data_IF_446754627902
#
_entry.id   IF_446754627902
#
_cell.length_a   1.000
_cell.length_b   1.000
_cell.length_c   1.000
_cell.angle_alpha   90.00
_cell.angle_beta   90.00
_cell.angle_gamma   90.00
#
_symmetry.space_group_name_H-M   'P 1'
#
loop_
_entity.id
_entity.type
_entity.pdbx_description
1 polymer ?
#
# COMPACT_ATOMS: atom_id res chain seq x y z
N UNK A 1 2.36 -6.35 18.40
CA UNK A 1 3.46 -5.83 17.33
C UNK A 1 2.73 -4.36 17.06
N UNK A 2 3.56 -3.43 16.92
CA UNK A 2 2.99 -2.23 16.33
C UNK A 2 2.78 -1.96 14.84
N UNK A 3 1.96 -0.97 14.84
CA UNK A 3 1.99 -0.59 13.12
C UNK A 3 3.25 -0.88 12.46
N UNK A 4 4.13 -0.43 12.76
CA UNK A 4 5.43 0.01 12.01
C UNK A 4 6.16 -0.88 11.79
N UNK A 5 6.48 -2.13 13.10
CA UNK A 5 6.53 -3.47 13.19
C UNK A 5 5.92 -4.40 12.52
N UNK A 6 4.93 -4.26 12.14
CA UNK A 6 3.88 -5.18 11.33
C UNK A 6 4.61 -4.61 9.69
N UNK A 7 4.68 -3.51 9.45
CA UNK A 7 5.01 -3.09 8.04
C UNK A 7 6.52 -3.15 7.36
N UNK A 8 7.00 -3.41 8.09
CA UNK A 8 8.59 -3.72 8.54
C UNK A 8 8.35 -5.23 8.08
N UNK A 9 8.30 -5.98 8.61
CA UNK A 9 7.88 -7.50 8.34
C UNK A 9 7.18 -7.67 7.56
N UNK A 10 6.37 -7.35 7.00
CA UNK A 10 5.27 -7.03 5.48
C UNK A 10 6.55 -6.72 4.33
N UNK A 11 7.32 -6.01 4.71
CA UNK A 11 8.31 -5.36 3.63
C UNK A 11 8.92 -6.38 3.09
N UNK A 12 9.35 -6.89 4.36
CA UNK A 12 11.04 -8.43 3.72
C UNK A 12 9.84 -9.44 3.48
N UNK A 13 8.61 -9.87 3.59
CA UNK A 13 7.50 -10.43 2.98
C UNK A 13 7.21 -10.44 1.64
N UNK A 14 7.11 -9.29 1.26
CA UNK A 14 6.51 -8.68 0.00
C UNK A 14 7.08 -8.39 -1.19
N UNK A 15 8.66 -8.21 -0.67
CA UNK A 15 9.98 -7.67 -1.39
C UNK A 15 10.23 -7.94 -2.58
N UNK A 16 9.60 -8.93 -3.07
CA UNK A 16 9.53 -9.46 -4.89
C UNK A 16 7.77 -9.20 -5.15
N UNK A 17 6.81 -8.64 -4.44
CA UNK A 17 5.53 -9.03 -4.91
C UNK A 17 4.51 -7.60 -4.60
N UNK A 18 4.72 -7.09 -5.48
CA UNK A 18 3.42 -5.85 -5.46
C UNK A 18 2.50 -5.74 -5.03
N UNK A 19 1.66 -6.93 -5.07
CA UNK A 19 0.42 -7.56 -5.26
C UNK A 19 0.44 -8.14 -3.50
N UNK A 20 1.19 -8.33 -3.18
CA UNK A 20 1.71 -8.54 -1.23
C UNK A 20 1.50 -7.70 -0.29
N UNK A 21 2.49 -6.53 -1.25
CA UNK A 21 2.52 -5.12 -0.72
C UNK A 21 1.11 -4.32 -0.59
N UNK A 22 0.47 -4.29 -1.45
CA UNK A 22 -1.07 -3.94 -1.55
C UNK A 22 -1.77 -4.55 -0.62
N UNK A 23 -1.82 -5.99 -0.65
CA UNK A 23 -2.24 -6.54 0.37
C UNK A 23 -2.13 -6.02 2.05
N UNK A 24 -0.76 -6.16 2.10
CA UNK A 24 -0.61 -5.50 3.26
C UNK A 24 -1.04 -4.30 3.75
N UNK A 25 -1.16 -3.15 3.19
CA UNK A 25 -1.23 -1.59 2.89
C UNK A 25 -3.18 -2.05 2.84
N UNK A 26 -3.37 -2.58 2.52
CA UNK A 26 -5.17 -2.48 2.49
C UNK A 26 -6.00 -2.96 4.14
N UNK A 27 -4.74 -3.58 4.79
CA UNK A 27 -5.67 -3.95 6.47
C UNK A 27 -5.36 -2.64 6.70
N UNK A 28 -4.46 -1.88 6.59
CA UNK A 28 -5.24 -0.51 7.44
C UNK A 28 -5.33 0.93 6.81
N UNK A 29 -5.66 0.65 5.32
CA UNK A 29 -5.50 1.66 4.66
C UNK A 29 -7.06 1.30 3.74
N UNK A 30 -8.16 2.26 4.44
CA UNK A 30 -9.25 2.06 3.42
C UNK A 30 -10.02 3.08 3.10
N UNK A 31 -11.23 3.03 2.05
CA UNK A 31 -11.92 4.56 1.58
C UNK A 31 -12.79 5.15 3.23
N UNK A 32 -12.56 3.74 4.27
CA UNK A 32 -13.47 4.84 5.56
C UNK A 32 -12.79 5.57 6.41
N UNK A 33 -11.52 4.82 6.33
CA UNK A 33 -10.37 5.39 7.90
C UNK A 33 -8.47 4.64 7.24
N UNK A 34 -7.68 5.27 7.88
CA UNK A 34 -6.36 5.47 7.61
C UNK A 34 -5.70 5.12 8.76
N UNK A 35 -5.47 3.85 9.27
CA UNK A 35 -5.33 4.09 10.38
C UNK A 35 -3.76 3.72 10.70
N UNK A 36 -2.98 4.47 9.41
CA UNK A 36 -1.44 4.46 9.84
C UNK A 36 -1.12 5.91 9.88
N UNK A 37 -0.19 6.18 10.95
CA UNK A 37 -0.09 8.09 11.00
C UNK A 37 1.08 8.35 10.58
N UNK A 38 1.67 9.62 10.49
CA UNK A 38 2.65 10.18 9.57
C UNK A 38 3.82 9.71 10.21
N UNK A 39 4.27 9.86 11.76
CA UNK A 39 4.60 9.10 12.42
C UNK A 39 5.30 7.15 12.33
N UNK A 40 4.04 6.93 11.89
CA UNK A 40 4.51 5.44 11.50
C UNK A 40 4.93 5.61 10.06
N UNK A 41 4.41 6.35 9.20
CA UNK A 41 5.02 6.15 7.73
C UNK A 41 6.81 6.34 8.20
N UNK A 42 7.34 7.24 8.91
CA UNK A 42 8.32 7.82 9.26
C UNK A 42 9.28 6.95 9.48
N UNK A 43 8.62 6.28 10.89
CA UNK A 43 9.42 5.11 11.26
C UNK A 43 9.39 3.73 10.37
N UNK A 44 8.49 3.88 9.52
CA UNK A 44 8.74 2.43 8.48
C UNK A 44 9.63 2.84 7.62
N UNK A 45 9.45 3.92 7.08
CA UNK A 45 10.91 4.68 5.86
C UNK A 45 12.21 4.97 6.38
N UNK A 46 11.95 4.91 7.67
CA UNK A 46 13.35 5.38 8.13
C UNK A 46 14.29 3.81 8.46
N UNK A 47 13.48 2.73 8.41
CA UNK A 47 13.91 1.40 8.85
C UNK A 47 14.90 1.09 8.04
N UNK A 48 15.48 1.02 6.96
CA UNK A 48 15.98 0.46 5.73
C UNK A 48 15.72 -0.55 5.26
N UNK A 49 14.51 -1.17 5.97
CA UNK A 49 14.08 -2.48 5.70
C UNK A 49 13.28 -2.60 4.21
N UNK A 50 12.48 -1.08 3.63
CA UNK A 50 12.01 -1.13 2.87
C UNK A 50 12.48 -0.96 1.11
N UNK A 51 11.91 -1.72 0.22
CA UNK A 51 12.53 -1.48 -1.20
C UNK A 51 12.43 -0.12 -1.32
N UNK A 52 13.14 0.32 -2.49
CA UNK A 52 12.76 2.35 -3.00
C UNK A 52 11.13 2.21 -3.01
N UNK A 53 10.60 1.19 -3.98
CA UNK A 53 9.18 0.71 -4.55
C UNK A 53 8.14 0.81 -3.17
N UNK A 54 8.45 -0.12 -2.47
CA UNK A 54 7.98 -0.19 -1.01
C UNK A 54 7.17 1.17 -0.39
N UNK A 55 8.68 2.16 -0.39
CA UNK A 55 8.37 3.20 0.72
C UNK A 55 7.51 4.57 -0.73
N UNK A 56 7.88 4.50 -1.64
CA UNK A 56 7.11 5.08 -2.81
C UNK A 56 5.61 5.00 -2.92
N UNK A 57 5.19 3.41 -3.09
CA UNK A 57 3.82 2.98 -2.68
C UNK A 57 3.18 3.38 -1.32
N UNK A 58 3.79 3.37 0.05
CA UNK A 58 3.68 3.53 1.10
C UNK A 58 3.19 5.15 1.24
N UNK A 59 3.90 5.85 0.87
CA UNK A 59 3.47 7.13 0.48
C UNK A 59 2.46 7.76 -0.05
N UNK A 60 2.43 7.42 -1.07
CA UNK A 60 1.39 7.65 -2.13
C UNK A 60 -0.04 7.02 -1.53
N UNK A 61 0.35 6.33 -1.36
CA UNK A 61 -1.15 5.53 -0.87
C UNK A 61 -1.43 6.09 0.50
N UNK A 62 -0.72 7.24 1.16
CA UNK A 62 -0.86 8.41 1.88
C UNK A 62 -2.09 9.03 1.86
N UNK A 63 -2.35 9.69 0.32
CA UNK A 63 -2.87 10.52 -0.96
C UNK A 63 -3.89 10.02 -0.81
N UNK A 64 -5.20 10.16 -0.61
CA UNK A 64 -6.46 9.78 -1.56
C UNK A 64 -6.16 10.49 -2.71
N UNK A 65 -6.09 11.63 -3.04
CA UNK A 65 -5.86 11.81 -4.84
C UNK A 65 -5.19 10.85 -5.71
N UNK A 66 -3.76 10.04 -5.16
CA UNK A 66 -3.30 9.51 -6.08
C UNK A 66 -3.86 7.67 -6.21
N UNK A 67 -3.51 7.87 -7.10
CA UNK A 67 -3.81 6.59 -7.86
C UNK A 67 -3.70 5.03 -7.18
N UNK A 68 -2.44 5.57 -6.24
CA UNK A 68 -2.19 4.21 -5.58
C UNK A 68 -2.99 3.71 -4.58
N UNK A 69 -3.61 5.03 -4.04
CA UNK A 69 -4.63 4.95 -2.83
C UNK A 69 -5.82 4.15 -3.43
N UNK A 70 -6.10 4.41 -4.46
CA UNK A 70 -6.89 3.98 -5.31
C UNK A 70 -7.35 2.23 -5.10
N UNK A 71 -5.71 1.98 -5.81
CA UNK A 71 -5.27 0.31 -5.97
C UNK A 71 -5.24 -0.07 -4.65
N UNK A 72 -4.88 0.63 -3.57
CA UNK A 72 -5.01 0.01 -2.15
C UNK A 72 -6.28 -0.20 -1.74
N UNK A 73 -7.44 0.38 -2.20
CA UNK A 73 -8.49 0.34 -1.34
C UNK A 73 -9.47 -1.00 -2.04
N UNK A 74 -9.01 -0.93 -3.33
CA UNK A 74 -9.68 -1.63 -4.30
C UNK A 74 -9.39 -3.04 -3.97
N UNK A 75 -8.26 -3.31 -3.41
CA UNK A 75 -7.57 -4.64 -3.61
C UNK A 75 -8.31 -5.56 -2.79
N UNK A 76 -9.28 -5.09 -1.88
CA UNK A 76 -9.94 -6.27 -1.13
C UNK A 76 -11.95 -5.71 -1.67
N UNK A 77 -12.05 -5.50 -2.87
CA UNK A 77 -13.61 -5.52 -3.66
C UNK A 77 -13.56 -6.78 -4.20
N UNK A 78 -15.04 -7.49 -4.10
CA UNK A 78 -14.79 -9.09 -4.82
C UNK A 78 -14.57 -8.72 -6.08
N UNK A 79 -14.40 -9.59 -6.66
CA UNK A 79 -13.56 -9.91 -8.13
C UNK A 79 -14.77 -9.27 -9.05
N UNK A 80 -15.88 -9.14 -9.05
CA UNK A 80 -16.75 -8.12 -9.93
C UNK A 80 -16.21 -7.08 -10.03
N UNK A 81 -16.10 -6.65 -9.16
CA UNK A 81 -15.31 -4.91 -9.20
C UNK A 81 -13.75 -4.85 -9.33
N UNK A 82 -13.13 -5.82 -9.28
CA UNK A 82 -12.18 -5.78 -9.64
C UNK A 82 -11.56 -5.03 -11.31
N UNK A 83 -11.99 -4.99 -12.08
CA UNK A 83 -11.93 -4.08 -13.14
C UNK A 83 -11.57 -3.05 -12.52
N UNK A 84 -11.52 -1.85 -11.71
CA UNK A 84 -10.97 -0.78 -11.43
C UNK A 84 -9.69 -0.95 -10.67
N UNK A 85 -9.40 -2.02 -10.38
CA UNK A 85 -8.08 -2.81 -9.77
C UNK A 85 -7.16 -2.53 -10.84
N UNK A 86 -7.90 -3.69 -11.84
CA UNK A 86 -7.14 -3.65 -12.98
C UNK A 86 -6.73 -2.55 -13.92
N UNK A 87 -7.82 -1.57 -13.96
CA UNK A 87 -8.18 -0.58 -14.51
C UNK A 87 -7.02 0.60 -14.09
N UNK A 88 -6.76 0.58 -12.70
CA UNK A 88 -5.84 1.36 -11.98
C UNK A 88 -4.45 1.23 -11.63
N UNK A 89 -3.98 -0.23 -11.62
CA UNK A 89 -2.63 -1.13 -12.21
C UNK A 89 -2.36 -0.44 -13.60
N UNK A 90 -2.96 -0.52 -14.53
CA UNK A 90 -2.64 -0.39 -16.00
C UNK A 90 -2.08 1.10 -16.41
N UNK A 91 -2.50 1.73 -15.68
CA UNK A 91 -2.89 3.20 -15.13
C UNK A 91 -1.76 3.41 -14.97
N UNK A 92 -0.99 3.29 -13.52
CA UNK A 92 0.00 3.01 -12.81
C UNK A 92 1.44 2.58 -13.61
N UNK A 93 1.69 1.28 -14.42
CA UNK A 93 2.45 0.61 -14.87
C UNK A 93 2.35 1.77 -16.30
N UNK A 94 1.61 2.63 -16.90
CA UNK A 94 1.49 3.22 -18.22
C UNK A 94 1.81 4.95 -17.79
N UNK A 95 2.30 5.10 -16.81
CA UNK A 95 1.89 6.88 -16.21
C UNK A 95 4.12 7.03 -15.94
#
# INVERSE_FOLDING_TARGET
MNIAQYYIKAAEESQWSFKLWIRYLNKHISRAATLITADDVKVITESGKLQEWQKAILELAMDKTTIIWQIVVEYSEPAKDNWRYQEAVSRWQHA
#
